data_IF_719106516388
#
_entry.id   IF_719106516388
#
_cell.length_a   1.000
_cell.length_b   1.000
_cell.length_c   1.000
_cell.angle_alpha   90.00
_cell.angle_beta   90.00
_cell.angle_gamma   90.00
#
_symmetry.space_group_name_H-M   'P 1'
#
loop_
_entity.id
_entity.type
_entity.pdbx_description
1 polymer ?
2 non-polymer ?
3 water ?
#
# COMPACT_ATOMS: atom_id res chain seq x y z
N UNK A 3 2.77 -27.34 -6.15
CA UNK A 3 4.25 -27.19 -6.31
C UNK A 3 4.83 -26.06 -5.45
N UNK A 4 4.04 -25.42 -4.59
CA UNK A 4 4.63 -24.48 -3.64
C UNK A 4 5.44 -25.29 -2.65
N UNK A 5 6.64 -24.84 -2.33
CA UNK A 5 7.44 -25.42 -1.27
C UNK A 5 6.80 -25.14 0.10
N UNK A 6 7.17 -25.92 1.10
CA UNK A 6 6.66 -25.64 2.46
C UNK A 6 7.10 -24.27 2.92
N UNK A 7 8.31 -23.85 2.61
CA UNK A 7 8.80 -22.54 2.96
C UNK A 7 7.87 -21.46 2.36
N UNK A 8 7.48 -21.64 1.10
CA UNK A 8 6.62 -20.66 0.40
C UNK A 8 5.24 -20.63 1.00
N UNK A 9 4.65 -21.81 1.24
CA UNK A 9 3.34 -21.92 1.89
C UNK A 9 3.36 -21.19 3.25
N UNK A 10 4.39 -21.45 4.03
CA UNK A 10 4.53 -20.81 5.38
C UNK A 10 4.70 -19.30 5.30
N UNK A 11 5.46 -18.84 4.30
CA UNK A 11 5.74 -17.39 4.17
C UNK A 11 4.37 -16.71 3.86
N UNK A 12 3.60 -17.29 2.96
CA UNK A 12 2.31 -16.78 2.59
C UNK A 12 1.35 -16.77 3.78
N UNK A 13 1.34 -17.89 4.51
CA UNK A 13 0.46 -17.95 5.70
C UNK A 13 0.87 -16.94 6.72
N UNK A 14 2.15 -16.67 6.92
CA UNK A 14 2.57 -15.68 7.88
C UNK A 14 2.08 -14.29 7.46
N UNK A 15 2.23 -14.00 6.16
CA UNK A 15 1.82 -12.65 5.69
C UNK A 15 0.30 -12.43 5.82
N UNK A 16 -0.46 -13.42 5.43
CA UNK A 16 -1.93 -13.37 5.44
C UNK A 16 -2.35 -13.21 6.91
N UNK A 17 -1.72 -13.99 7.81
CA UNK A 17 -2.11 -13.89 9.22
C UNK A 17 -1.75 -12.60 9.89
N UNK A 18 -0.59 -12.06 9.56
CA UNK A 18 -0.16 -10.81 10.07
C UNK A 18 -1.09 -9.69 9.57
N UNK A 19 -1.45 -9.70 8.30
CA UNK A 19 -2.37 -8.67 7.80
C UNK A 19 -3.72 -8.71 8.54
N UNK A 20 -4.24 -9.88 8.78
CA UNK A 20 -5.47 -10.03 9.53
C UNK A 20 -5.32 -9.53 10.95
N UNK A 21 -4.23 -9.92 11.59
CA UNK A 21 -3.99 -9.50 12.99
C UNK A 21 -3.80 -7.99 13.12
N UNK A 22 -3.02 -7.43 12.22
CA UNK A 22 -2.70 -6.00 12.26
C UNK A 22 -3.93 -5.21 12.00
N UNK A 23 -4.68 -5.62 10.98
CA UNK A 23 -5.96 -4.97 10.72
C UNK A 23 -6.99 -5.03 11.85
N UNK A 24 -7.12 -6.16 12.52
CA UNK A 24 -8.00 -6.25 13.65
C UNK A 24 -7.59 -5.33 14.82
N UNK A 25 -6.28 -5.28 15.10
CA UNK A 25 -5.75 -4.46 16.16
C UNK A 25 -6.06 -3.01 15.86
N UNK A 26 -5.83 -2.59 14.60
CA UNK A 26 -5.72 -1.18 14.29
C UNK A 26 -7.03 -0.57 14.08
N UNK A 27 -7.95 -1.36 13.55
CA UNK A 27 -9.26 -0.90 13.24
C UNK A 27 -10.44 -1.42 14.06
N UNK A 28 -10.24 -2.23 15.09
CA UNK A 28 -11.41 -2.69 15.92
C UNK A 28 -12.21 -1.60 16.67
N UNK A 47 -15.08 23.98 8.64
CA UNK A 47 -16.12 23.45 7.75
C UNK A 47 -15.58 22.25 6.95
N UNK A 48 -14.73 22.57 5.98
CA UNK A 48 -13.91 21.60 5.29
C UNK A 48 -12.81 21.10 6.25
N UNK A 49 -12.70 21.70 7.44
CA UNK A 49 -11.63 21.33 8.36
C UNK A 49 -11.94 20.02 9.05
N UNK A 50 -13.21 19.76 9.32
CA UNK A 50 -13.63 18.43 9.78
C UNK A 50 -13.29 17.33 8.74
N UNK A 51 -13.55 17.60 7.47
CA UNK A 51 -13.33 16.52 6.45
C UNK A 51 -11.85 16.22 6.31
N UNK A 52 -11.02 17.26 6.27
CA UNK A 52 -9.55 17.06 6.28
C UNK A 52 -9.09 16.32 7.54
N UNK A 53 -9.61 16.68 8.70
CA UNK A 53 -9.30 15.96 9.97
C UNK A 53 -9.66 14.53 9.98
N UNK A 54 -10.86 14.23 9.53
CA UNK A 54 -11.30 12.86 9.48
C UNK A 54 -10.37 12.06 8.56
N UNK A 55 -10.06 12.65 7.40
CA UNK A 55 -9.27 11.92 6.40
C UNK A 55 -7.85 11.65 6.89
N UNK A 56 -7.23 12.67 7.53
CA UNK A 56 -5.89 12.48 8.13
C UNK A 56 -5.93 11.51 9.33
N UNK A 57 -7.07 11.41 10.02
CA UNK A 57 -7.19 10.38 11.12
C UNK A 57 -7.09 8.99 10.58
N UNK A 58 -7.72 8.71 9.41
CA UNK A 58 -7.52 7.42 8.79
C UNK A 58 -6.12 7.17 8.42
N UNK A 59 -5.41 8.18 7.91
CA UNK A 59 -4.05 8.01 7.54
C UNK A 59 -3.15 7.65 8.75
N UNK A 60 -3.33 8.38 9.85
CA UNK A 60 -2.49 8.08 11.02
C UNK A 60 -2.72 6.68 11.56
N UNK A 61 -3.94 6.20 11.56
CA UNK A 61 -4.21 4.82 11.91
C UNK A 61 -3.51 3.79 11.00
N UNK A 62 -3.62 4.06 9.69
CA UNK A 62 -2.98 3.20 8.73
C UNK A 62 -1.48 3.22 8.81
N UNK A 63 -0.87 4.37 9.07
CA UNK A 63 0.56 4.48 9.19
C UNK A 63 1.03 3.46 10.29
N UNK A 64 0.35 3.49 11.42
CA UNK A 64 0.64 2.53 12.53
C UNK A 64 0.45 1.07 12.12
N UNK A 65 -0.66 0.76 11.45
CA UNK A 65 -0.96 -0.55 11.00
C UNK A 65 0.13 -1.08 10.08
N UNK A 66 0.61 -0.21 9.17
CA UNK A 66 1.67 -0.60 8.25
C UNK A 66 2.97 -0.86 8.96
N UNK A 67 3.37 -0.03 9.92
CA UNK A 67 4.55 -0.27 10.75
C UNK A 67 4.42 -1.62 11.44
N UNK A 68 3.27 -1.82 12.05
CA UNK A 68 3.01 -3.12 12.75
C UNK A 68 3.10 -4.33 11.82
N UNK A 69 2.57 -4.21 10.61
CA UNK A 69 2.63 -5.26 9.64
C UNK A 69 4.05 -5.57 9.16
N UNK A 70 4.74 -4.52 8.76
CA UNK A 70 6.12 -4.64 8.31
C UNK A 70 6.99 -5.36 9.32
N UNK A 71 6.83 -5.06 10.60
CA UNK A 71 7.54 -5.81 11.65
C UNK A 71 7.30 -7.32 11.64
N UNK A 72 6.14 -7.78 11.13
CA UNK A 72 5.80 -9.18 10.98
C UNK A 72 6.26 -9.83 9.66
N UNK A 73 6.81 -9.04 8.71
CA UNK A 73 7.19 -9.60 7.45
C UNK A 73 8.58 -10.22 7.66
N UNK A 74 8.72 -11.50 7.32
CA UNK A 74 10.05 -12.11 7.61
C UNK A 74 11.15 -11.41 6.90
N UNK A 75 12.18 -11.12 7.63
CA UNK A 75 13.37 -10.41 7.09
C UNK A 75 13.41 -8.98 7.37
N UNK A 76 12.26 -8.30 7.59
CA UNK A 76 12.28 -6.88 7.74
C UNK A 76 13.14 -6.42 8.91
N UNK A 77 12.99 -7.11 10.06
CA UNK A 77 13.74 -6.75 11.25
C UNK A 77 15.21 -7.08 11.12
N UNK A 78 15.62 -7.87 10.14
CA UNK A 78 17.06 -8.05 9.78
C UNK A 78 17.75 -6.80 9.22
N UNK A 79 16.99 -5.83 8.68
CA UNK A 79 17.61 -4.61 8.27
C UNK A 79 17.96 -3.75 9.44
N UNK A 80 18.90 -2.82 9.19
CA UNK A 80 19.15 -1.73 10.04
C UNK A 80 17.95 -0.84 10.27
N UNK A 81 17.88 -0.20 11.45
CA UNK A 81 16.78 0.66 11.80
C UNK A 81 16.53 1.77 10.77
N UNK A 82 17.59 2.39 10.32
CA UNK A 82 17.48 3.48 9.35
C UNK A 82 16.88 2.97 8.02
N UNK A 83 17.28 1.78 7.62
CA UNK A 83 16.77 1.21 6.34
C UNK A 83 15.28 0.83 6.56
N UNK A 84 14.92 0.34 7.75
CA UNK A 84 13.57 -0.01 8.00
C UNK A 84 12.73 1.26 7.86
N UNK A 85 13.17 2.38 8.39
CA UNK A 85 12.44 3.60 8.37
C UNK A 85 12.35 4.11 6.94
N UNK A 86 13.47 4.07 6.23
CA UNK A 86 13.53 4.56 4.80
C UNK A 86 12.56 3.74 3.93
N UNK A 87 12.49 2.45 4.11
CA UNK A 87 11.58 1.59 3.30
C UNK A 87 10.16 1.97 3.64
N UNK A 88 9.85 2.08 4.91
CA UNK A 88 8.47 2.44 5.26
C UNK A 88 8.09 3.85 4.86
N UNK A 89 9.02 4.78 4.80
CA UNK A 89 8.71 6.16 4.48
C UNK A 89 8.20 6.17 3.03
N UNK A 90 8.85 5.41 2.19
CA UNK A 90 8.44 5.39 0.71
C UNK A 90 7.27 4.54 0.49
N UNK A 91 7.18 3.38 1.10
CA UNK A 91 6.16 2.38 0.85
C UNK A 91 4.79 2.79 1.38
N UNK A 92 4.72 3.53 2.45
CA UNK A 92 3.46 3.69 3.17
C UNK A 92 2.34 4.22 2.25
N UNK A 93 2.58 5.25 1.48
CA UNK A 93 1.46 5.72 0.61
C UNK A 93 1.12 4.65 -0.40
N UNK A 94 2.05 3.90 -0.95
CA UNK A 94 1.77 2.86 -1.93
C UNK A 94 0.95 1.72 -1.39
N UNK A 95 1.30 1.32 -0.15
CA UNK A 95 0.51 0.30 0.55
C UNK A 95 -0.89 0.83 0.88
N UNK A 96 -0.99 2.06 1.25
CA UNK A 96 -2.33 2.71 1.53
C UNK A 96 -3.16 2.63 0.25
N UNK A 97 -2.51 2.90 -0.87
CA UNK A 97 -3.26 2.81 -2.14
C UNK A 97 -3.61 1.43 -2.57
N UNK A 98 -2.74 0.42 -2.34
CA UNK A 98 -3.16 -0.97 -2.45
C UNK A 98 -4.39 -1.35 -1.61
N UNK A 99 -4.34 -0.92 -0.37
CA UNK A 99 -5.42 -1.22 0.57
C UNK A 99 -6.69 -0.46 0.21
N UNK A 100 -6.55 0.71 -0.39
CA UNK A 100 -7.68 1.48 -0.96
C UNK A 100 -8.34 0.74 -2.13
N UNK A 101 -7.52 0.23 -3.08
CA UNK A 101 -8.07 -0.53 -4.18
C UNK A 101 -8.77 -1.78 -3.70
N UNK A 102 -8.20 -2.35 -2.63
CA UNK A 102 -8.78 -3.59 -2.10
C UNK A 102 -10.17 -3.39 -1.56
N UNK A 103 -10.47 -2.18 -1.17
CA UNK A 103 -11.72 -1.76 -0.60
C UNK A 103 -12.65 -1.00 -1.58
N UNK A 104 -12.33 -1.09 -2.86
CA UNK A 104 -13.12 -0.40 -3.87
C UNK A 104 -14.43 -1.16 -4.10
N UNK A 105 -15.52 -0.40 -4.08
CA UNK A 105 -16.86 -0.86 -4.34
C UNK A 105 -17.24 -0.38 -5.75
N UNK A 106 -17.28 -1.28 -6.72
CA UNK A 106 -17.51 -0.93 -8.14
C UNK A 106 -19.00 -0.60 -8.34
N UNK A 107 -19.86 -1.19 -7.55
CA UNK A 107 -21.35 -1.02 -7.73
C UNK A 107 -21.76 0.44 -7.54
N UNK A 108 -21.21 1.07 -6.51
CA UNK A 108 -21.47 2.50 -6.24
C UNK A 108 -20.25 3.36 -6.36
N UNK A 109 -19.16 2.83 -6.90
CA UNK A 109 -17.96 3.67 -7.21
C UNK A 109 -17.43 4.47 -6.02
N UNK A 110 -17.02 3.75 -4.98
CA UNK A 110 -16.55 4.34 -3.78
C UNK A 110 -15.49 3.48 -3.10
N UNK A 111 -14.85 4.05 -2.08
CA UNK A 111 -13.89 3.29 -1.26
C UNK A 111 -14.46 3.14 0.13
N UNK A 112 -14.60 1.88 0.56
CA UNK A 112 -15.11 1.61 1.90
C UNK A 112 -13.94 1.45 2.85
N UNK A 113 -13.42 2.54 3.39
CA UNK A 113 -12.27 2.46 4.24
C UNK A 113 -12.57 1.64 5.51
N UNK A 114 -13.77 1.88 6.01
CA UNK A 114 -14.26 1.14 7.20
C UNK A 114 -15.71 0.90 6.99
N UNK A 115 -16.25 -0.05 7.74
CA UNK A 115 -17.71 -0.25 7.74
C UNK A 115 -18.27 1.17 7.90
N UNK A 116 -19.12 1.55 6.93
CA UNK A 116 -19.57 2.95 6.77
C UNK A 116 -18.56 4.09 6.40
N UNK A 117 -17.30 4.19 6.89
CA UNK A 117 -16.41 5.32 6.45
C UNK A 117 -16.19 5.19 4.86
N UNK A 118 -17.25 5.47 4.03
CA UNK A 118 -17.13 5.44 2.50
C UNK A 118 -16.82 6.75 1.88
N UNK A 119 -15.83 6.73 0.98
CA UNK A 119 -15.46 7.91 0.24
C UNK A 119 -15.71 7.81 -1.20
N UNK A 120 -16.47 8.76 -1.76
CA UNK A 120 -16.61 8.91 -3.22
C UNK A 120 -15.61 9.86 -3.74
N UNK A 121 -15.60 10.05 -5.08
CA UNK A 121 -14.71 11.05 -5.64
C UNK A 121 -14.85 12.41 -4.95
N UNK A 122 -16.08 12.91 -4.82
CA UNK A 122 -16.22 14.24 -4.26
C UNK A 122 -15.77 14.35 -2.79
N UNK A 123 -15.92 13.25 -2.04
CA UNK A 123 -15.42 13.25 -0.67
C UNK A 123 -13.93 13.37 -0.63
N UNK A 124 -13.23 12.69 -1.54
CA UNK A 124 -11.75 12.94 -1.62
C UNK A 124 -11.43 14.36 -1.95
N UNK A 125 -12.20 14.97 -2.88
CA UNK A 125 -11.95 16.34 -3.28
C UNK A 125 -12.20 17.29 -2.11
N UNK A 126 -13.24 17.05 -1.33
CA UNK A 126 -13.59 17.93 -0.21
C UNK A 126 -12.59 17.75 0.92
N UNK A 127 -11.84 16.66 0.93
CA UNK A 127 -10.75 16.46 1.90
C UNK A 127 -9.51 17.18 1.50
N UNK A 128 -9.38 17.72 0.30
CA UNK A 128 -8.21 18.35 -0.17
C UNK A 128 -7.50 17.84 -1.38
N UNK A 129 -7.96 16.75 -2.00
CA UNK A 129 -7.24 16.16 -3.14
C UNK A 129 -7.79 16.71 -4.43
N UNK A 130 -6.94 16.86 -5.42
CA UNK A 130 -7.38 17.26 -6.75
C UNK A 130 -7.84 16.11 -7.57
N UNK A 131 -8.64 16.43 -8.61
CA UNK A 131 -9.09 15.48 -9.53
C UNK A 131 -8.06 14.73 -10.27
N UNK A 132 -6.87 15.37 -10.56
CA UNK A 132 -5.75 14.71 -11.17
C UNK A 132 -5.12 13.59 -10.42
N UNK A 133 -5.36 13.56 -9.12
CA UNK A 133 -4.99 12.44 -8.26
C UNK A 133 -6.15 11.46 -8.05
N UNK A 134 -7.32 12.01 -7.81
CA UNK A 134 -8.52 11.17 -7.58
C UNK A 134 -8.82 10.26 -8.73
N UNK A 135 -8.86 10.80 -9.96
CA UNK A 135 -9.22 9.90 -11.02
C UNK A 135 -8.30 8.75 -11.26
N UNK A 136 -6.95 8.98 -11.20
CA UNK A 136 -6.06 7.82 -11.29
C UNK A 136 -6.21 6.81 -10.18
N UNK A 137 -6.58 7.26 -8.99
CA UNK A 137 -6.80 6.32 -7.87
C UNK A 137 -7.94 5.41 -8.23
N UNK A 138 -9.05 5.96 -8.82
CA UNK A 138 -10.17 5.11 -9.15
C UNK A 138 -9.87 4.21 -10.38
N UNK A 139 -9.10 4.75 -11.34
CA UNK A 139 -8.62 3.92 -12.47
C UNK A 139 -7.73 2.74 -12.01
N UNK A 140 -6.87 3.03 -11.07
CA UNK A 140 -6.04 1.98 -10.47
C UNK A 140 -6.88 0.95 -9.74
N UNK A 141 -7.86 1.44 -8.96
CA UNK A 141 -8.74 0.54 -8.25
C UNK A 141 -9.52 -0.36 -9.21
N UNK A 142 -10.03 0.18 -10.32
CA UNK A 142 -10.69 -0.68 -11.28
C UNK A 142 -9.77 -1.71 -11.95
N UNK A 143 -8.55 -1.29 -12.22
CA UNK A 143 -7.52 -2.19 -12.75
C UNK A 143 -7.20 -3.30 -11.79
N UNK A 144 -7.04 -2.95 -10.55
CA UNK A 144 -6.88 -3.97 -9.51
C UNK A 144 -8.02 -4.91 -9.38
N UNK A 145 -9.22 -4.40 -9.47
CA UNK A 145 -10.37 -5.24 -9.39
C UNK A 145 -10.39 -6.29 -10.50
N UNK A 146 -10.07 -5.85 -11.72
CA UNK A 146 -10.03 -6.74 -12.89
C UNK A 146 -9.04 -7.84 -12.71
N UNK A 147 -7.97 -7.65 -11.93
CA UNK A 147 -7.07 -8.76 -11.62
C UNK A 147 -7.57 -9.87 -10.68
N UNK A 148 -8.56 -9.56 -9.88
CA UNK A 148 -9.13 -10.50 -8.97
C UNK A 148 -8.12 -11.09 -7.98
N UNK A 149 -7.39 -10.21 -7.32
CA UNK A 149 -6.40 -10.65 -6.36
C UNK A 149 -7.07 -11.25 -5.09
N UNK A 150 -6.41 -12.26 -4.60
CA UNK A 150 -6.84 -12.83 -3.32
C UNK A 150 -5.93 -12.39 -2.19
N UNK A 151 -6.25 -12.85 -0.97
CA UNK A 151 -5.49 -12.38 0.17
C UNK A 151 -3.98 -12.63 0.10
N UNK A 152 -3.59 -13.77 -0.45
CA UNK A 152 -2.22 -14.17 -0.59
C UNK A 152 -1.44 -13.26 -1.56
N UNK A 153 -2.14 -12.96 -2.66
CA UNK A 153 -1.58 -12.07 -3.66
C UNK A 153 -1.45 -10.63 -3.15
N UNK A 154 -2.42 -10.07 -2.49
CA UNK A 154 -2.23 -8.76 -1.93
C UNK A 154 -1.00 -8.76 -0.98
N UNK A 155 -1.02 -9.81 -0.11
CA UNK A 155 -0.02 -9.78 0.95
C UNK A 155 1.41 -9.89 0.34
N UNK A 156 1.58 -10.75 -0.62
CA UNK A 156 2.86 -10.89 -1.32
C UNK A 156 3.22 -9.59 -2.03
N UNK A 157 2.25 -9.00 -2.72
CA UNK A 157 2.58 -7.73 -3.37
C UNK A 157 2.98 -6.64 -2.40
N UNK A 158 2.43 -6.57 -1.18
CA UNK A 158 2.78 -5.61 -0.21
C UNK A 158 4.25 -5.92 0.26
N UNK A 159 4.55 -7.20 0.56
CA UNK A 159 5.93 -7.51 0.90
C UNK A 159 6.98 -7.15 -0.13
N UNK A 160 6.64 -7.40 -1.39
CA UNK A 160 7.52 -7.07 -2.48
C UNK A 160 7.65 -5.57 -2.51
N UNK A 161 6.56 -4.78 -2.34
CA UNK A 161 6.64 -3.30 -2.33
C UNK A 161 7.55 -2.84 -1.24
N UNK A 162 7.42 -3.42 -0.04
CA UNK A 162 8.29 -2.99 1.05
C UNK A 162 9.77 -3.14 0.69
N UNK A 163 10.15 -4.28 0.19
CA UNK A 163 11.59 -4.56 -0.05
C UNK A 163 12.00 -4.04 -1.45
N UNK A 164 11.80 -2.75 -1.66
CA UNK A 164 12.23 -2.04 -2.88
C UNK A 164 13.61 -1.44 -2.66
N UNK A 165 14.62 -2.04 -3.30
CA UNK A 165 16.03 -1.59 -3.02
C UNK A 165 16.31 -0.19 -3.52
N UNK A 166 15.45 0.37 -4.41
CA UNK A 166 15.70 1.69 -4.92
C UNK A 166 15.16 2.88 -4.17
N UNK A 167 14.58 2.68 -2.96
CA UNK A 167 14.06 3.80 -2.22
C UNK A 167 15.14 4.79 -1.80
N UNK A 168 14.77 6.03 -1.60
CA UNK A 168 15.71 7.01 -1.17
C UNK A 168 16.32 6.59 0.17
N UNK A 169 17.62 6.88 0.30
CA UNK A 169 18.30 6.77 1.60
C UNK A 169 18.49 5.37 2.11
N UNK A 170 18.36 4.36 1.31
CA UNK A 170 18.65 3.01 1.71
C UNK A 170 20.17 2.75 1.74
N UNK A 171 20.65 2.31 2.88
CA UNK A 171 22.11 2.07 3.07
C UNK A 171 22.56 0.71 2.58
N UNK A 172 21.70 -0.30 2.59
CA UNK A 172 22.02 -1.62 2.19
C UNK A 172 21.08 -2.10 1.08
N UNK A 173 21.23 -1.50 -0.09
CA UNK A 173 20.25 -1.89 -1.14
C UNK A 173 20.37 -3.28 -1.60
N UNK A 174 21.61 -3.82 -1.55
CA UNK A 174 21.76 -5.19 -1.85
C UNK A 174 21.02 -6.16 -0.98
N UNK A 175 21.09 -5.93 0.31
CA UNK A 175 20.38 -6.71 1.28
C UNK A 175 18.86 -6.63 1.03
N UNK A 176 18.39 -5.45 0.73
CA UNK A 176 16.92 -5.25 0.50
C UNK A 176 16.53 -6.06 -0.69
N UNK A 177 17.30 -5.90 -1.79
CA UNK A 177 17.01 -6.63 -2.95
C UNK A 177 16.93 -8.11 -2.70
N UNK A 178 17.88 -8.64 -1.90
CA UNK A 178 17.95 -10.03 -1.60
C UNK A 178 16.77 -10.50 -0.77
N UNK A 179 16.30 -9.65 0.14
CA UNK A 179 15.10 -9.95 0.93
C UNK A 179 13.86 -9.93 0.04
N UNK A 180 13.85 -9.13 -1.03
CA UNK A 180 12.69 -9.12 -1.95
C UNK A 180 12.51 -10.42 -2.70
N UNK A 181 13.61 -11.04 -3.10
CA UNK A 181 13.52 -12.11 -4.06
C UNK A 181 12.63 -13.28 -3.69
N UNK A 182 12.74 -13.83 -2.49
CA UNK A 182 11.83 -14.93 -2.18
C UNK A 182 10.35 -14.59 -2.21
N UNK A 183 9.99 -13.35 -1.94
CA UNK A 183 8.61 -12.91 -2.10
C UNK A 183 8.16 -12.85 -3.60
N UNK A 184 9.05 -12.34 -4.43
CA UNK A 184 8.77 -12.34 -5.91
C UNK A 184 8.63 -13.73 -6.38
N UNK A 185 9.56 -14.60 -5.98
CA UNK A 185 9.50 -15.98 -6.35
C UNK A 185 8.24 -16.71 -5.87
N UNK A 186 7.85 -16.44 -4.63
CA UNK A 186 6.61 -17.06 -4.11
C UNK A 186 5.37 -16.62 -4.87
N UNK A 187 5.31 -15.34 -5.21
CA UNK A 187 4.25 -14.80 -6.08
C UNK A 187 4.22 -15.42 -7.43
N UNK A 188 5.37 -15.59 -8.03
CA UNK A 188 5.46 -16.26 -9.30
C UNK A 188 4.88 -17.70 -9.20
N UNK A 189 5.38 -18.45 -8.23
CA UNK A 189 4.89 -19.85 -8.02
C UNK A 189 3.41 -19.90 -7.68
N UNK A 190 2.93 -19.06 -6.78
CA UNK A 190 1.52 -19.00 -6.43
C UNK A 190 0.58 -18.72 -7.59
N UNK A 191 0.94 -17.71 -8.41
CA UNK A 191 0.13 -17.34 -9.53
C UNK A 191 0.11 -18.40 -10.59
N UNK A 192 1.21 -19.12 -10.79
CA UNK A 192 1.27 -20.25 -11.74
C UNK A 192 0.32 -21.40 -11.35
N UNK A 193 0.02 -21.55 -10.08
CA UNK A 193 -0.97 -22.53 -9.60
C UNK A 193 -2.40 -22.03 -9.62
N UNK A 194 -2.59 -20.79 -9.21
CA UNK A 194 -3.93 -20.22 -9.18
C UNK A 194 -4.55 -20.20 -10.58
N UNK A 195 -3.83 -19.68 -11.57
CA UNK A 195 -4.32 -19.55 -12.92
C UNK A 195 -3.21 -20.10 -13.82
N UNK A 196 -3.08 -21.44 -13.92
CA UNK A 196 -2.11 -22.03 -14.89
C UNK A 196 -2.33 -21.60 -16.35
N UNK A 197 -3.55 -21.24 -16.68
CA UNK A 197 -3.88 -20.81 -18.04
C UNK A 197 -3.53 -19.34 -18.34
N UNK A 198 -3.32 -18.52 -17.31
CA UNK A 198 -3.05 -17.08 -17.50
C UNK A 198 -1.65 -16.73 -17.07
N UNK A 199 -0.66 -17.03 -17.92
CA UNK A 199 0.76 -16.66 -17.67
C UNK A 199 0.99 -15.14 -17.42
N UNK A 200 0.14 -14.32 -17.97
CA UNK A 200 0.36 -12.91 -17.89
C UNK A 200 -0.20 -12.21 -16.60
N UNK A 201 -0.92 -12.95 -15.77
CA UNK A 201 -1.48 -12.35 -14.52
C UNK A 201 -0.31 -11.81 -13.58
N UNK A 202 0.72 -12.57 -13.42
CA UNK A 202 1.94 -12.25 -12.65
C UNK A 202 2.60 -10.96 -13.12
N UNK A 203 2.90 -10.89 -14.44
CA UNK A 203 3.45 -9.57 -14.78
C UNK A 203 2.49 -8.42 -14.67
N UNK A 204 1.17 -8.61 -14.91
CA UNK A 204 0.25 -7.53 -14.74
C UNK A 204 0.17 -7.08 -13.27
N UNK A 205 0.35 -8.03 -12.33
CA UNK A 205 0.49 -7.60 -10.93
C UNK A 205 1.73 -6.79 -10.67
N UNK A 206 2.88 -7.19 -11.17
CA UNK A 206 4.09 -6.35 -11.05
C UNK A 206 3.96 -5.01 -11.67
N UNK A 207 3.24 -4.92 -12.77
CA UNK A 207 2.96 -3.61 -13.37
C UNK A 207 2.17 -2.70 -12.53
N UNK A 208 1.38 -3.26 -11.54
CA UNK A 208 0.72 -2.39 -10.59
C UNK A 208 1.66 -1.67 -9.65
N UNK A 209 2.84 -2.28 -9.42
CA UNK A 209 3.87 -1.55 -8.72
C UNK A 209 4.45 -0.34 -9.46
N UNK A 210 4.42 -0.45 -10.80
CA UNK A 210 4.82 0.69 -11.66
C UNK A 210 3.82 1.81 -11.45
N UNK A 211 2.54 1.51 -11.61
CA UNK A 211 1.51 2.52 -11.37
C UNK A 211 1.57 3.17 -9.99
N UNK A 212 1.81 2.37 -8.93
CA UNK A 212 1.96 2.95 -7.66
C UNK A 212 3.05 3.98 -7.48
N UNK A 213 4.20 3.83 -8.21
CA UNK A 213 5.15 4.87 -8.17
C UNK A 213 4.74 6.18 -8.72
N UNK A 214 3.97 6.14 -9.84
CA UNK A 214 3.42 7.38 -10.34
C UNK A 214 2.39 8.02 -9.38
N UNK A 215 1.54 7.13 -8.91
CA UNK A 215 0.61 7.61 -7.84
C UNK A 215 1.25 8.22 -6.66
N UNK A 216 2.37 7.65 -6.20
CA UNK A 216 3.16 8.25 -5.13
C UNK A 216 3.66 9.63 -5.46
N UNK A 217 4.13 9.74 -6.74
CA UNK A 217 4.59 11.04 -7.23
C UNK A 217 3.53 12.13 -7.21
N UNK A 218 2.36 11.74 -7.68
CA UNK A 218 1.23 12.69 -7.69
C UNK A 218 0.86 13.03 -6.26
N UNK A 219 0.84 11.99 -5.38
CA UNK A 219 0.62 12.25 -3.92
C UNK A 219 1.53 13.29 -3.35
N UNK A 220 2.84 13.23 -3.66
CA UNK A 220 3.75 14.24 -3.13
C UNK A 220 3.41 15.63 -3.64
N UNK A 221 2.96 15.71 -4.88
CA UNK A 221 2.46 17.03 -5.39
C UNK A 221 1.22 17.54 -4.61
N UNK A 222 0.32 16.63 -4.22
CA UNK A 222 -0.87 16.95 -3.45
C UNK A 222 -0.52 17.47 -2.03
N UNK A 223 0.51 16.83 -1.42
CA UNK A 223 0.99 17.29 -0.13
C UNK A 223 1.59 18.71 -0.23
N UNK A 224 2.41 18.90 -1.23
CA UNK A 224 3.00 20.23 -1.60
C UNK A 224 1.93 21.29 -1.73
N UNK A 225 0.86 20.94 -2.45
CA UNK A 225 -0.25 21.88 -2.72
C UNK A 225 -1.06 22.24 -1.45
N UNK A 226 -0.95 21.46 -0.35
CA UNK A 226 -1.72 21.79 0.80
C UNK A 226 -1.36 23.16 1.33
N UNK A 227 -0.08 23.49 1.20
CA UNK A 227 0.64 24.64 1.77
C UNK A 227 -0.03 25.93 1.30
N UNK A 228 0.00 26.17 0.00
CA UNK A 228 -0.82 27.24 -0.57
C UNK A 228 -2.23 26.66 -0.90
N UNK A 229 -2.85 25.96 0.04
CA UNK A 229 -4.30 25.64 -0.02
C UNK A 229 -4.69 26.40 1.23
N UNK A 230 -4.73 25.77 2.39
CA UNK A 230 -5.00 26.40 3.69
C UNK A 230 -4.59 25.48 4.89
N UNK A 231 -3.81 24.44 4.62
CA UNK A 231 -3.81 23.24 5.44
C UNK A 231 -2.43 22.80 5.76
N UNK A 232 -2.33 22.07 6.87
CA UNK A 232 -1.07 21.55 7.31
C UNK A 232 -1.28 20.08 7.69
N UNK A 233 -0.39 19.18 7.25
CA UNK A 233 -0.42 17.85 7.78
C UNK A 233 -0.20 17.83 9.32
N UNK A 234 -0.93 16.96 9.99
CA UNK A 234 -0.68 16.77 11.44
C UNK A 234 0.67 16.18 11.64
N UNK A 235 1.23 16.33 12.87
CA UNK A 235 2.56 15.95 13.04
C UNK A 235 3.01 14.53 12.63
N UNK A 236 2.17 13.53 12.84
CA UNK A 236 2.59 12.18 12.51
C UNK A 236 2.66 11.96 10.98
N UNK A 237 1.86 12.73 10.25
CA UNK A 237 1.94 12.64 8.78
C UNK A 237 2.98 13.55 8.20
N UNK A 238 3.19 14.69 8.88
CA UNK A 238 4.30 15.56 8.46
C UNK A 238 5.61 14.88 8.47
N UNK A 239 5.85 14.02 9.45
CA UNK A 239 7.10 13.31 9.55
C UNK A 239 7.42 12.44 8.34
N UNK A 240 6.42 11.74 7.81
CA UNK A 240 6.59 10.80 6.73
C UNK A 240 6.46 11.50 5.34
N UNK A 241 5.67 12.54 5.25
CA UNK A 241 5.29 13.10 3.94
C UNK A 241 5.67 14.52 3.64
N UNK A 242 6.05 15.32 4.60
CA UNK A 242 6.47 16.71 4.29
C UNK A 242 7.97 16.59 3.97
N UNK A 243 8.41 17.03 2.81
CA UNK A 243 9.87 17.13 2.55
C UNK A 243 10.04 18.48 1.86
#
# INVERSE_FOLDING_TARGET
GVQLTAAQELMIQQLVAAQLQCNKRSFSDQPKVTPWPLGADPQSRDARQQRFAHFTELAIISVQEIVDFAKQVPGFLQLGREDQIALLKASTIEIMLLETARRYNHETECITFLKDFTYSKDDFHRAGLQVEFINPIFEFSRAMRRLGLDDAEYALLIAINIFSADRPNVQEPGRVEALQQPYVEALLSYTRIKRPQDQLRFPRMLMKLVSLRTLSSVHSEQVFALRLQDKKLPPLLSEIWDVHE
#
